data_IF_466303137816
#
_entry.id   IF_466303137816
#
_cell.length_a   1.000
_cell.length_b   1.000
_cell.length_c   1.000
_cell.angle_alpha   90.00
_cell.angle_beta   90.00
_cell.angle_gamma   90.00
#
_symmetry.space_group_name_H-M   'P 1'
#
loop_
_entity.id
_entity.type
_entity.pdbx_description
1 polymer ?
#
# COMPACT_ATOMS: atom_id res chain seq x y z
N UNK A 1 20.03 24.16 21.83
CA UNK A 1 21.66 24.08 21.19
C UNK A 1 21.01 23.82 19.68
N UNK A 2 21.89 24.82 18.98
CA UNK A 2 21.97 24.76 17.74
C UNK A 2 22.40 23.75 16.85
N UNK A 3 22.00 23.37 15.67
CA UNK A 3 22.81 22.44 15.28
C UNK A 3 22.84 23.04 13.47
N UNK A 4 23.62 23.60 13.08
CA UNK A 4 24.14 24.23 11.59
C UNK A 4 23.20 23.81 10.80
N UNK A 5 22.94 24.03 9.67
CA UNK A 5 22.48 23.82 7.86
C UNK A 5 24.04 23.69 7.17
N UNK A 6 24.79 22.88 6.99
CA UNK A 6 25.50 22.98 6.01
C UNK A 6 25.14 22.39 4.60
N UNK A 7 24.80 23.24 3.82
CA UNK A 7 24.65 23.12 2.19
C UNK A 7 25.84 22.40 1.28
N UNK A 8 25.81 21.69 0.60
CA UNK A 8 27.16 21.51 -0.27
C UNK A 8 26.74 20.73 -1.44
N UNK A 9 26.12 21.63 -2.32
CA UNK A 9 26.50 21.19 -3.90
C UNK A 9 27.63 20.77 -4.88
N UNK A 10 28.05 19.63 -5.22
CA UNK A 10 28.71 20.14 -5.97
C UNK A 10 28.62 19.31 -7.30
N UNK A 11 28.22 19.31 -8.33
CA UNK A 11 28.06 18.88 -9.79
C UNK A 11 29.37 18.28 -10.04
N UNK A 12 29.93 17.13 -10.48
CA UNK A 12 30.92 17.06 -11.77
C UNK A 12 30.38 16.12 -12.33
N UNK A 13 29.99 15.58 -13.34
CA UNK A 13 30.21 14.52 -14.77
C UNK A 13 31.34 14.83 -15.42
N UNK A 14 32.05 13.96 -15.50
CA UNK A 14 33.14 13.48 -16.98
C UNK A 14 33.40 12.18 -16.78
N UNK A 15 32.67 11.65 -18.19
CA UNK A 15 32.75 10.58 -18.34
C UNK A 15 34.41 10.51 -19.40
N UNK A 16 34.95 9.14 -19.20
CA UNK A 16 35.77 8.58 -20.43
C UNK A 16 36.50 7.14 -19.60
N UNK A 17 36.17 5.79 -20.18
CA UNK A 17 36.84 4.75 -20.66
C UNK A 17 38.13 4.21 -20.02
N UNK A 18 38.02 3.03 -19.64
CA UNK A 18 39.23 2.18 -18.76
C UNK A 18 40.71 1.64 -19.49
N UNK A 19 41.60 1.06 -19.26
CA UNK A 19 41.38 -0.60 -18.27
C UNK A 19 42.73 -0.41 -17.14
N UNK A 20 42.10 -1.66 -16.73
CA UNK A 20 43.32 -2.79 -15.78
C UNK A 20 44.55 -2.46 -15.15
N UNK A 21 44.22 -2.09 -13.75
CA UNK A 21 45.29 -2.53 -13.00
C UNK A 21 44.31 -3.78 -11.67
N UNK A 22 45.13 -4.63 -11.63
CA UNK A 22 44.66 -5.97 -10.42
C UNK A 22 44.94 -5.38 -9.29
N UNK A 23 44.44 -4.03 -8.51
CA UNK A 23 44.47 -3.58 -7.18
C UNK A 23 43.78 -4.94 -6.55
N UNK A 24 44.22 -6.12 -5.47
CA UNK A 24 43.66 -6.46 -4.21
C UNK A 24 43.15 -5.53 -3.61
N UNK A 25 41.56 -4.65 -3.59
CA UNK A 25 41.14 -3.75 -2.60
C UNK A 25 40.80 -4.23 -1.27
N UNK A 26 41.81 -3.99 -0.68
CA UNK A 26 41.10 -4.33 0.85
C UNK A 26 39.45 -3.92 1.10
N UNK A 27 39.15 -4.40 1.59
CA UNK A 27 37.14 -4.19 1.70
C UNK A 27 37.35 -3.27 2.16
N UNK A 28 36.84 -2.07 1.32
CA UNK A 28 36.80 -0.76 1.88
C UNK A 28 35.44 -1.01 2.83
N UNK A 29 35.85 -1.15 4.04
CA UNK A 29 34.56 -0.57 5.23
C UNK A 29 33.37 0.13 5.28
N UNK A 30 32.44 -0.13 4.20
CA UNK A 30 31.32 0.64 3.60
C UNK A 30 30.53 0.90 4.91
N UNK A 31 30.40 2.31 4.99
CA UNK A 31 29.47 2.77 6.25
C UNK A 31 27.69 1.90 5.77
N UNK A 32 27.03 0.99 6.85
CA UNK A 32 25.96 0.48 6.50
C UNK A 32 25.03 1.58 7.79
N UNK A 33 23.66 2.05 7.01
CA UNK A 33 22.92 2.53 7.73
C UNK A 33 21.32 1.85 8.06
N UNK A 34 20.75 1.78 9.16
CA UNK A 34 19.18 0.98 9.27
C UNK A 34 18.80 2.38 9.66
N UNK A 35 17.20 2.17 8.72
CA UNK A 35 16.12 2.74 8.89
C UNK A 35 15.04 2.10 9.81
N UNK A 36 14.24 2.86 10.43
CA UNK A 36 13.77 2.17 11.93
C UNK A 36 12.42 3.41 11.84
N UNK A 37 11.54 3.20 11.53
CA UNK A 37 10.17 3.98 11.95
C UNK A 37 9.90 3.76 13.31
N UNK A 38 10.14 4.33 14.42
CA UNK A 38 8.98 4.23 15.64
C UNK A 38 7.74 4.29 16.21
N UNK A 39 7.45 5.61 15.15
CA UNK A 39 5.84 6.13 15.34
C UNK A 39 5.32 5.56 13.65
N UNK A 40 4.23 5.07 13.51
CA UNK A 40 3.40 5.07 12.13
C UNK A 40 2.92 6.52 11.93
N UNK A 41 2.41 6.34 10.87
CA UNK A 41 1.56 7.30 10.18
C UNK A 41 0.55 7.48 10.32
N UNK A 42 -0.25 8.82 11.48
CA UNK A 42 -1.38 8.44 11.72
C UNK A 42 -2.48 9.18 10.75
N UNK A 43 -1.97 9.84 9.59
CA UNK A 43 -2.93 10.62 8.76
C UNK A 43 -3.81 9.64 7.90
N UNK A 44 -4.75 9.36 8.47
CA UNK A 44 -5.93 9.00 7.41
C UNK A 44 -6.40 9.48 5.95
N UNK A 45 -6.15 8.86 5.07
CA UNK A 45 -6.38 10.04 3.71
C UNK A 45 -8.19 8.95 3.03
N UNK A 46 -7.98 8.08 3.26
CA UNK A 46 -9.23 7.11 2.87
C UNK A 46 -9.86 6.47 4.14
N UNK A 47 -11.24 6.54 3.89
CA UNK A 47 -12.31 5.45 5.06
C UNK A 47 -12.92 5.06 4.53
N UNK A 48 -13.03 3.58 4.25
CA UNK A 48 -13.71 2.73 3.79
C UNK A 48 -14.94 1.59 4.96
N UNK A 49 -15.93 1.68 4.75
CA UNK A 49 -16.79 0.15 5.47
C UNK A 49 -17.57 -0.47 4.72
N UNK A 50 -17.15 -2.03 5.23
CA UNK A 50 -16.99 -3.39 4.46
C UNK A 50 -17.08 -4.37 5.69
N UNK A 51 -17.57 -5.32 4.82
CA UNK A 51 -17.43 -6.63 5.28
C UNK A 51 -15.96 -7.95 5.29
N UNK A 52 -15.20 -6.95 5.78
CA UNK A 52 -13.54 -7.63 5.64
C UNK A 52 -13.43 -9.15 6.11
N UNK A 53 -13.74 -8.98 7.35
CA UNK A 53 -13.53 -10.34 7.87
C UNK A 53 -14.53 -11.58 8.63
N UNK A 54 -16.04 -11.12 8.21
CA UNK A 54 -16.80 -11.58 8.10
C UNK A 54 -18.23 -11.07 7.43
N UNK A 55 -19.17 -11.57 6.64
CA UNK A 55 -20.82 -11.33 6.30
C UNK A 55 -20.99 -10.73 7.31
N UNK A 56 -20.92 -11.16 8.61
CA UNK A 56 -21.75 -10.48 10.11
C UNK A 56 -21.24 -9.57 10.55
N UNK A 57 -20.21 -8.90 9.97
CA UNK A 57 -19.10 -8.18 10.84
C UNK A 57 -18.99 -7.18 10.04
N UNK A 58 -19.22 -5.71 10.44
CA UNK A 58 -18.64 -4.29 9.76
C UNK A 58 -17.45 -4.13 9.95
N UNK A 59 -16.34 -3.64 9.49
CA UNK A 59 -15.12 -3.21 9.92
C UNK A 59 -14.91 -1.75 8.92
N UNK A 60 -13.68 -1.08 9.31
CA UNK A 60 -13.16 0.31 8.51
C UNK A 60 -12.39 -0.55 8.37
N UNK A 61 -11.90 0.38 7.22
CA UNK A 61 -10.32 -0.22 6.59
C UNK A 61 -9.97 1.56 6.35
N UNK A 62 -8.96 1.94 7.11
CA UNK A 62 -8.21 3.45 7.03
C UNK A 62 -7.32 3.05 5.75
N UNK A 63 -7.00 3.56 4.70
CA UNK A 63 -5.84 4.23 4.24
C UNK A 63 -4.86 5.44 4.23
N UNK A 64 -3.83 5.22 4.81
CA UNK A 64 -3.00 6.34 5.27
C UNK A 64 -2.17 6.54 4.04
N UNK A 65 -1.03 7.08 4.08
CA UNK A 65 -0.38 6.71 2.85
C UNK A 65 0.50 5.82 2.34
N UNK A 66 1.10 4.98 3.06
CA UNK A 66 2.18 4.28 3.04
C UNK A 66 1.69 2.53 3.64
N UNK A 67 0.51 2.41 4.23
CA UNK A 67 -0.16 1.61 5.24
C UNK A 67 -1.58 1.68 5.05
N UNK A 68 -2.02 0.34 5.32
CA UNK A 68 -3.92 0.14 5.30
C UNK A 68 -3.49 -0.37 6.91
N UNK A 69 -4.99 -0.19 7.51
CA UNK A 69 -5.58 -0.20 8.96
C UNK A 69 -7.01 -0.55 8.83
N UNK A 70 -7.12 -1.89 9.69
CA UNK A 70 -8.13 -2.78 9.57
C UNK A 70 -8.56 -2.14 11.08
N UNK A 71 -10.03 -1.88 11.12
CA UNK A 71 -10.45 -1.40 12.64
C UNK A 71 -11.93 -1.47 12.46
N UNK A 72 -12.20 -1.81 13.81
CA UNK A 72 -13.76 -1.96 14.34
C UNK A 72 -13.94 -0.27 15.35
N UNK A 73 -15.85 -0.80 15.24
CA UNK A 73 -15.86 0.38 16.08
C UNK A 73 -16.66 -0.70 17.25
N UNK A 74 -16.36 -0.62 18.95
CA UNK A 74 -16.87 -0.92 19.60
C UNK A 74 -17.96 -0.56 20.21
N UNK A 75 -18.59 -1.48 20.86
CA UNK A 75 -20.01 -0.73 21.47
C UNK A 75 -20.26 0.36 22.30
N UNK A 76 -18.87 0.71 22.85
CA UNK A 76 -18.50 1.98 23.34
C UNK A 76 -18.59 3.24 22.52
N UNK A 77 -18.48 2.92 21.31
CA UNK A 77 -17.95 3.90 20.02
C UNK A 77 -16.66 3.93 19.89
N UNK A 78 -15.30 3.50 20.55
CA UNK A 78 -14.08 3.59 20.51
C UNK A 78 -13.60 2.68 19.29
N UNK A 79 -13.61 3.47 18.53
CA UNK A 79 -12.29 2.56 17.31
C UNK A 79 -10.98 1.89 17.87
N UNK A 80 -11.22 0.53 17.29
CA UNK A 80 -9.57 -0.14 17.80
C UNK A 80 -9.45 -0.86 16.39
N UNK A 81 -8.54 -0.97 16.58
CA UNK A 81 -7.50 -1.41 15.42
C UNK A 81 -7.11 -2.40 15.66
N UNK A 82 -7.22 -3.46 14.75
CA UNK A 82 -7.25 -5.05 14.60
C UNK A 82 -5.82 -5.01 13.82
N UNK A 83 -5.41 -4.31 12.77
CA UNK A 83 -4.39 -4.90 12.32
C UNK A 83 -3.77 -3.43 11.11
N UNK A 84 -2.61 -3.32 11.64
CA UNK A 84 -1.63 -1.86 10.46
C UNK A 84 -0.76 -2.85 9.70
N UNK A 85 -1.04 -2.70 8.67
CA UNK A 85 -0.38 -3.30 7.15
C UNK A 85 0.71 -2.44 6.54
N UNK A 86 1.93 -2.33 6.12
CA UNK A 86 2.26 -1.57 5.45
C UNK A 86 2.13 -1.76 3.78
N UNK A 87 2.28 -1.33 3.09
CA UNK A 87 2.31 -1.43 1.59
C UNK A 87 3.21 -0.97 0.63
N UNK A 88 4.35 -0.70 1.31
CA UNK A 88 5.87 -0.34 0.97
C UNK A 88 5.63 0.41 -0.31
N UNK A 89 4.69 1.35 -0.65
CA UNK A 89 4.53 2.48 -1.83
C UNK A 89 3.68 3.36 -1.17
N UNK A 90 3.17 4.39 -2.25
CA UNK A 90 2.38 5.61 -2.11
C UNK A 90 0.84 4.99 -2.32
N UNK A 91 0.25 4.51 -1.17
CA UNK A 91 -1.47 5.05 -2.01
C UNK A 91 -1.88 5.91 -1.99
N UNK A 92 -2.66 5.55 -3.08
CA UNK A 92 -3.21 7.08 -4.46
C UNK A 92 -4.69 6.82 -3.82
N UNK A 93 -5.83 5.92 -3.92
CA UNK A 93 -6.93 5.66 -4.22
C UNK A 93 -7.25 3.99 -3.49
N UNK A 94 -8.84 4.16 -3.03
CA UNK A 94 -8.51 2.74 -2.34
C UNK A 94 -10.13 2.25 -2.45
N UNK A 95 -10.90 1.57 -2.45
CA UNK A 95 -12.29 0.95 -3.00
C UNK A 95 -12.77 -0.32 -2.13
N UNK A 96 -13.77 -0.14 -1.27
CA UNK A 96 -14.58 -1.94 -1.37
C UNK A 96 -15.11 -2.46 -2.58
N UNK A 97 -14.71 -3.89 -2.68
CA UNK A 97 -15.61 -4.23 -3.96
C UNK A 97 -16.78 -5.75 -2.76
N UNK A 98 -17.65 -5.06 -2.91
CA UNK A 98 -18.82 -5.99 -2.08
C UNK A 98 -18.25 -7.48 -2.78
N UNK A 99 -18.79 -8.44 -1.81
CA UNK A 99 -18.92 -10.05 -2.13
C UNK A 99 -20.38 -9.71 -3.12
N UNK A 100 -20.11 -10.95 -4.31
CA UNK A 100 -20.94 -11.21 -5.19
C UNK A 100 -21.03 -12.34 -5.43
N UNK A 101 -22.17 -13.37 -4.88
CA UNK A 101 -22.17 -14.54 -5.16
C UNK A 101 -22.46 -14.99 -6.92
N UNK A 102 -22.79 -14.28 -7.23
CA UNK A 102 -23.06 -14.55 -8.73
C UNK A 102 -21.63 -14.71 -9.40
N UNK A 103 -20.67 -14.51 -8.88
CA UNK A 103 -18.91 -14.60 -9.38
C UNK A 103 -18.69 -15.58 -8.62
N UNK A 104 -18.63 -16.83 -8.44
CA UNK A 104 -18.17 -18.19 -8.09
C UNK A 104 -17.05 -17.89 -7.36
N UNK A 105 -16.08 -17.45 -6.56
CA UNK A 105 -14.87 -17.84 -6.31
C UNK A 105 -14.69 -19.56 -5.94
N UNK A 106 -13.23 -19.57 -6.04
CA UNK A 106 -12.58 -20.98 -6.55
C UNK A 106 -12.58 -21.64 -4.89
N UNK A 107 -12.65 -20.66 -3.99
CA UNK A 107 -12.22 -20.98 -2.80
C UNK A 107 -13.05 -20.39 -1.31
N UNK A 108 -13.26 -21.29 -0.59
CA UNK A 108 -14.33 -21.13 -0.19
C UNK A 108 -13.83 -20.06 1.45
N UNK A 109 -12.11 -20.01 1.45
CA UNK A 109 -11.99 -19.24 2.23
C UNK A 109 -12.78 -17.69 2.54
N UNK A 110 -12.63 -17.29 0.72
CA UNK A 110 -13.11 -16.40 0.36
C UNK A 110 -14.56 -15.73 0.41
N UNK A 111 -15.29 -16.40 0.28
CA UNK A 111 -16.63 -16.47 0.56
C UNK A 111 -17.19 -15.70 1.13
N UNK A 112 -18.02 -14.56 0.79
CA UNK A 112 -18.77 -13.73 1.63
C UNK A 112 -18.17 -12.27 1.42
N UNK A 113 -16.67 -12.52 1.77
CA UNK A 113 -15.88 -11.21 2.40
C UNK A 113 -15.71 -9.98 1.18
N UNK A 114 -16.38 -8.99 1.66
CA UNK A 114 -15.30 -7.15 0.68
C UNK A 114 -14.31 -7.66 0.36
N UNK A 115 -13.78 -7.34 -0.76
CA UNK A 115 -12.45 -7.16 -1.14
C UNK A 115 -12.47 -6.14 -1.20
N UNK A 116 -11.30 -5.62 -0.85
CA UNK A 116 -10.20 -4.03 -0.49
C UNK A 116 -9.63 -4.37 -2.36
N UNK A 117 -9.89 -3.14 -2.65
CA UNK A 117 -8.92 -2.43 -4.01
C UNK A 117 -7.83 -1.60 -3.92
N UNK A 118 -6.74 -1.58 -4.67
CA UNK A 118 -6.08 -0.56 -4.13
C UNK A 118 -5.26 0.01 -5.06
N UNK A 119 -5.22 1.12 -5.48
CA UNK A 119 -4.29 1.36 -6.06
C UNK A 119 -2.84 2.30 -5.65
N UNK A 120 -1.66 2.20 -6.09
CA UNK A 120 -0.70 2.98 -6.14
C UNK A 120 0.13 3.54 -6.66
N UNK A 121 1.49 3.78 -6.46
CA UNK A 121 2.75 4.22 -7.39
C UNK A 121 3.60 2.71 -7.95
N UNK A 122 2.89 2.17 -7.51
CA UNK A 122 3.65 0.48 -8.05
C UNK A 122 2.59 0.65 -9.94
N UNK A 123 1.90 1.14 -9.82
CA UNK A 123 1.20 1.19 -11.36
C UNK A 123 -0.16 0.10 -11.50
N UNK A 124 -0.24 -0.76 -10.56
CA UNK A 124 -0.80 -1.89 -10.32
C UNK A 124 -2.30 -1.97 -9.41
N UNK A 125 -3.33 -2.06 -9.99
CA UNK A 125 -4.61 -2.37 -9.32
C UNK A 125 -4.48 -3.92 -8.93
N UNK A 126 -4.74 -3.59 -7.28
CA UNK A 126 -4.19 -4.93 -6.84
C UNK A 126 -6.20 -5.48 -5.72
N UNK A 127 -6.25 -5.99 -5.79
CA UNK A 127 -6.76 -6.76 -4.92
C UNK A 127 -7.08 -7.44 -3.85
N UNK A 128 -7.07 -7.04 -2.56
CA UNK A 128 -6.97 -7.88 -1.44
C UNK A 128 -7.93 -8.16 -0.73
N UNK A 129 -7.51 -9.42 0.03
CA UNK A 129 -8.87 -9.71 1.02
C UNK A 129 -8.42 -10.19 2.54
N UNK A 130 -8.54 -10.07 3.37
CA UNK A 130 -8.14 -10.06 5.10
C UNK A 130 -8.86 -11.71 5.35
N UNK A 131 -7.45 -12.43 5.55
CA UNK A 131 -7.28 -13.66 6.62
C UNK A 131 -7.71 -13.24 7.68
N UNK A 132 -8.43 -14.20 8.43
CA UNK A 132 -9.14 -14.12 9.61
C UNK A 132 -7.46 -14.68 10.61
N UNK A 133 -6.74 -16.24 10.15
CA UNK A 133 -5.66 -17.02 10.80
C UNK A 133 -4.96 -15.93 11.01
N UNK A 134 -4.25 -15.18 9.84
CA UNK A 134 -2.79 -14.56 9.68
C UNK A 134 -2.80 -13.12 10.16
N UNK A 135 -4.54 -12.52 10.09
CA UNK A 135 -4.34 -11.20 10.71
C UNK A 135 -4.17 -9.92 10.06
N UNK A 136 -3.88 -10.40 8.37
CA UNK A 136 -3.39 -9.43 7.43
C UNK A 136 -4.39 -9.28 6.38
N UNK A 137 -4.06 -8.42 5.67
CA UNK A 137 -4.27 -8.33 4.28
C UNK A 137 -3.43 -9.19 3.27
N UNK A 138 -3.86 -9.95 2.34
CA UNK A 138 -3.24 -10.55 0.95
C UNK A 138 -3.90 -10.50 0.13
N UNK A 139 -3.11 -10.33 -1.18
CA UNK A 139 -3.25 -9.99 -2.70
C UNK A 139 -3.75 -11.29 -3.25
N UNK A 140 -5.36 -11.12 -3.55
CA UNK A 140 -5.73 -12.15 -4.73
C UNK A 140 -5.02 -12.12 -6.22
N UNK A 141 -4.93 -10.54 -6.53
CA UNK A 141 -4.38 -10.54 -8.14
C UNK A 141 -4.05 -9.24 -7.83
N UNK A 142 -3.40 -8.71 -9.01
CA UNK A 142 -2.67 -8.09 -9.16
C UNK A 142 -2.60 -7.44 -11.06
N UNK A 143 -3.19 -6.62 -11.18
CA UNK A 143 -3.06 -6.17 -12.78
C UNK A 143 -2.35 -4.87 -12.94
N UNK A 144 -1.43 -4.64 -13.88
CA UNK A 144 -0.33 -3.96 -14.38
C UNK A 144 -1.75 -2.91 -15.19
N UNK A 145 -1.65 -1.66 -14.66
CA UNK A 145 -2.36 -0.72 -15.72
C UNK A 145 -1.25 0.52 -16.32
N UNK A 146 0.02 0.53 -15.53
CA UNK A 146 0.76 1.59 -15.76
C UNK A 146 2.03 1.12 -15.26
N UNK A 147 3.23 2.09 -15.55
CA UNK A 147 4.86 1.57 -15.04
C UNK A 147 4.44 2.31 -13.36
N UNK A 148 5.39 1.76 -12.55
CA UNK A 148 5.51 2.82 -11.31
C UNK A 148 6.14 3.88 -11.48
N UNK A 149 5.55 4.61 -10.23
CA UNK A 149 6.14 5.96 -10.23
C UNK A 149 4.37 7.12 -9.51
N UNK A 150 4.70 7.81 -9.83
CA UNK A 150 3.49 9.22 -9.36
C UNK A 150 3.30 10.26 -10.80
N UNK A 151 3.15 9.76 -11.94
CA UNK A 151 3.34 10.58 -13.24
C UNK A 151 1.67 10.76 -13.30
N UNK A 152 1.24 12.24 -13.30
CA UNK A 152 0.28 12.87 -13.57
C UNK A 152 -0.46 12.41 -14.67
N UNK A 153 -0.06 11.33 -16.00
CA UNK A 153 -0.38 10.95 -16.77
C UNK A 153 -0.62 9.69 -16.88
N UNK A 154 -0.77 8.97 -15.77
CA UNK A 154 -1.16 7.69 -15.85
C UNK A 154 -2.30 7.22 -15.50
N UNK A 155 -3.00 6.45 -15.59
CA UNK A 155 -4.23 5.72 -15.76
C UNK A 155 -4.87 5.35 -14.04
N UNK A 156 -4.03 5.42 -13.04
CA UNK A 156 -3.74 4.57 -12.24
C UNK A 156 -4.07 6.11 -10.74
N UNK A 157 -4.91 7.13 -10.87
CA UNK A 157 -4.93 8.61 -10.20
C UNK A 157 -5.81 8.53 -9.16
N UNK A 158 -7.47 7.13 -9.28
CA UNK A 158 -8.64 7.41 -8.58
C UNK A 158 -9.16 6.53 -9.29
N UNK A 159 -9.70 5.58 -8.43
CA UNK A 159 -10.92 4.60 -8.59
C UNK A 159 -11.95 4.88 -9.37
N UNK A 160 -13.08 6.29 -9.25
CA UNK A 160 -14.45 6.44 -9.35
C UNK A 160 -14.75 6.14 -11.20
N UNK A 161 -13.80 5.94 -11.80
CA UNK A 161 -14.34 5.92 -12.88
C UNK A 161 -14.79 4.58 -13.38
N UNK A 162 -14.33 3.66 -12.38
CA UNK A 162 -14.37 1.84 -12.79
C UNK A 162 -15.74 1.73 -12.19
N UNK A 163 -16.03 1.83 -10.91
CA UNK A 163 -16.83 1.93 -9.90
C UNK A 163 -18.00 2.72 -10.10
N UNK A 164 -18.07 3.85 -10.67
CA UNK A 164 -19.60 4.78 -10.97
C UNK A 164 -19.94 3.53 -12.32
N UNK A 165 -20.55 2.77 -12.63
CA UNK A 165 -20.92 2.16 -13.47
C UNK A 165 -21.78 0.89 -12.66
N UNK A 166 -20.96 0.47 -11.36
CA UNK A 166 -21.98 -0.84 -10.86
C UNK A 166 -22.41 -0.48 -9.57
N UNK A 167 -22.90 0.83 -8.97
CA UNK A 167 -23.64 1.46 -8.12
C UNK A 167 -25.09 2.11 -9.03
N UNK A 168 -25.06 1.46 -10.13
CA UNK A 168 -26.43 1.81 -11.24
C UNK A 168 -27.11 0.66 -11.86
N UNK A 169 -26.70 -0.27 -11.35
CA UNK A 169 -27.53 -1.50 -11.99
C UNK A 169 -28.34 -1.96 -10.49
#
# INVERSE_FOLDING_TARGET
MAVSEEECSNAKVRSSSSPSSSSYSAPSKGVHYLAKSVLRGSAVLHAIYGHFRSLFSYDIVFGKETSIELAIIGKDGIVQTICEQPLFGTIKDIAAVPWNEKFHAQTPRVQGKDRLVVISDSGKLTFLTFCNEMHRFFPLTHIQLSNPGNSRHQLARMLAWLFYRYKRI
#
